data_IF_728715610865
#
_entry.id   IF_728715610865
#
_cell.length_a   1.000
_cell.length_b   1.000
_cell.length_c   1.000
_cell.angle_alpha   90.00
_cell.angle_beta   90.00
_cell.angle_gamma   90.00
#
_symmetry.space_group_name_H-M   'P 1'
#
loop_
_entity.id
_entity.type
_entity.pdbx_description
1 polymer ?
#
# COMPACT_ATOMS: atom_id res chain seq x y z
N UNK A 1 -23.35 10.45 3.57
CA UNK A 1 -22.98 9.62 4.95
C UNK A 1 -21.78 8.54 4.41
N UNK A 2 -22.32 8.33 3.03
CA UNK A 2 -21.37 6.97 2.38
C UNK A 2 -19.79 7.50 1.74
N UNK A 3 -19.52 9.07 1.83
CA UNK A 3 -18.32 9.43 1.34
C UNK A 3 -17.38 9.48 2.46
N UNK A 4 -18.11 9.73 4.29
CA UNK A 4 -17.44 10.01 5.52
C UNK A 4 -17.17 8.17 5.93
N UNK A 5 -17.88 7.40 5.58
CA UNK A 5 -17.28 6.21 6.13
C UNK A 5 -16.04 5.31 4.96
N UNK A 6 -16.70 5.62 3.77
CA UNK A 6 -15.34 5.65 2.91
C UNK A 6 -14.01 6.28 3.33
N UNK A 7 -13.73 7.43 3.82
CA UNK A 7 -12.86 8.50 4.02
C UNK A 7 -12.21 7.35 5.61
N UNK A 8 -13.21 6.81 6.06
CA UNK A 8 -12.71 6.25 7.55
C UNK A 8 -12.36 4.47 7.13
N UNK A 9 -12.64 4.51 6.01
CA UNK A 9 -11.55 3.28 5.69
C UNK A 9 -10.54 3.30 4.95
N UNK A 10 -10.41 4.20 4.32
CA UNK A 10 -9.17 4.74 3.82
C UNK A 10 -7.72 5.40 4.42
N UNK A 11 -8.86 6.21 5.84
CA UNK A 11 -7.83 6.85 6.59
C UNK A 11 -7.08 5.35 7.25
N UNK A 12 -8.44 4.35 8.28
CA UNK A 12 -7.44 3.44 8.43
C UNK A 12 -6.57 2.28 7.81
N UNK A 13 -7.00 2.36 6.42
CA UNK A 13 -5.71 1.47 5.44
C UNK A 13 -4.71 2.65 5.46
N UNK A 14 -4.07 3.88 5.29
CA UNK A 14 -3.57 4.44 5.19
C UNK A 14 -2.69 4.99 6.36
N UNK A 15 -3.27 4.67 7.42
CA UNK A 15 -2.56 4.28 8.52
C UNK A 15 -1.76 3.43 8.92
N UNK A 16 -1.50 2.40 8.19
CA UNK A 16 -0.92 1.30 7.56
C UNK A 16 0.07 1.19 6.50
N UNK A 17 -0.42 2.33 5.43
CA UNK A 17 0.66 2.35 4.40
C UNK A 17 1.94 3.52 4.34
N UNK A 18 3.05 2.45 5.38
CA UNK A 18 4.03 3.30 5.41
C UNK A 18 4.85 3.40 4.26
N UNK A 19 5.67 4.34 4.50
CA UNK A 19 6.46 4.76 3.54
C UNK A 19 7.35 3.48 2.69
N UNK A 20 7.51 3.92 1.59
CA UNK A 20 7.73 2.60 0.80
C UNK A 20 9.70 2.68 0.52
N UNK A 21 10.63 3.71 1.34
CA UNK A 21 11.61 3.88 1.73
C UNK A 21 12.23 2.24 2.56
N UNK A 22 10.62 2.30 3.28
CA UNK A 22 11.46 1.05 4.24
C UNK A 22 11.05 -0.55 3.63
N UNK A 23 10.26 -0.73 2.73
CA UNK A 23 10.48 -1.66 2.07
C UNK A 23 11.86 -1.82 1.33
N UNK A 24 12.66 -0.79 0.77
CA UNK A 24 13.84 -0.65 0.24
C UNK A 24 14.80 -0.63 1.31
N UNK A 25 14.46 -0.49 2.45
CA UNK A 25 15.41 -0.65 3.74
C UNK A 25 15.52 -2.02 3.94
N UNK A 26 14.38 -2.81 4.46
CA UNK A 26 14.01 -4.05 4.22
C UNK A 26 14.98 -5.04 3.43
N UNK A 27 14.86 -4.82 2.08
CA UNK A 27 15.50 -5.49 1.23
C UNK A 27 17.13 -5.34 1.12
N UNK A 28 17.34 -4.26 1.13
CA UNK A 28 18.99 -3.91 1.68
C UNK A 28 19.09 -4.38 2.54
N UNK A 29 18.50 -4.47 3.71
CA UNK A 29 18.70 -4.95 5.13
C UNK A 29 18.78 -6.80 5.26
N UNK A 30 18.00 -7.33 4.33
CA UNK A 30 17.76 -9.07 4.29
C UNK A 30 18.79 -9.10 3.19
N UNK A 31 19.22 -8.25 2.31
CA UNK A 31 20.81 -8.86 1.19
C UNK A 31 21.75 -8.69 1.56
N UNK A 32 22.09 -7.57 2.70
CA UNK A 32 23.29 -7.21 2.81
C UNK A 32 24.29 -8.36 3.78
N UNK A 33 23.90 -9.25 4.43
CA UNK A 33 24.71 -10.52 4.84
C UNK A 33 25.05 -11.30 3.71
N UNK A 34 24.43 -11.11 2.66
CA UNK A 34 24.87 -12.44 1.43
C UNK A 34 26.14 -11.98 0.35
N UNK A 35 24.54 -10.50 -0.19
CA UNK A 35 25.62 -9.89 -1.43
C UNK A 35 26.83 -8.79 -1.16
N UNK A 36 26.77 -8.63 0.52
CA UNK A 36 27.83 -7.38 0.83
C UNK A 36 26.95 -5.82 1.14
N UNK A 37 27.32 -5.12 1.19
CA UNK A 37 26.15 -3.58 1.65
C UNK A 37 26.29 -3.39 0.21
N UNK A 38 26.80 -3.14 -0.59
CA UNK A 38 27.23 -1.94 -2.13
C UNK A 38 26.08 -2.62 -3.02
N UNK A 39 26.57 -4.10 -3.09
CA UNK A 39 25.40 -5.25 -4.10
C UNK A 39 23.81 -4.69 -3.38
N UNK A 40 23.72 -5.31 -2.29
CA UNK A 40 22.37 -5.04 -1.48
C UNK A 40 21.77 -3.94 -1.44
N UNK A 41 22.59 -2.60 -1.68
CA UNK A 41 21.79 -1.77 -2.23
C UNK A 41 21.63 -1.04 -3.19
N UNK A 42 22.44 -1.89 -3.95
CA UNK A 42 21.31 -1.50 -5.84
C UNK A 42 20.51 -2.35 -6.04
N UNK A 43 20.47 -3.64 -5.75
CA UNK A 43 19.62 -4.59 -5.72
C UNK A 43 18.32 -3.71 -5.06
N UNK A 44 18.08 -3.75 -3.81
CA UNK A 44 17.17 -2.85 -2.99
C UNK A 44 16.20 -1.58 -3.91
N UNK A 45 17.35 -0.68 -4.49
CA UNK A 45 17.05 0.16 -5.51
C UNK A 45 16.13 -0.09 -6.87
N UNK A 46 16.79 -1.16 -7.26
CA UNK A 46 16.43 -2.14 -8.40
C UNK A 46 15.05 -3.14 -8.58
N UNK A 47 15.10 -3.45 -7.34
CA UNK A 47 13.34 -3.77 -6.63
C UNK A 47 12.88 -2.95 -6.40
N UNK A 48 13.02 -1.90 -6.28
CA UNK A 48 12.22 -0.86 -6.28
C UNK A 48 11.68 0.06 -7.54
N UNK A 49 12.62 0.14 -8.55
CA UNK A 49 12.31 0.44 -9.96
C UNK A 49 11.09 -0.18 -10.58
N UNK A 50 11.50 -1.50 -10.38
CA UNK A 50 11.06 -2.54 -11.07
C UNK A 50 9.31 -2.57 -10.39
N UNK A 51 9.16 -2.32 -8.95
CA UNK A 51 7.84 -2.23 -8.36
C UNK A 51 6.98 -1.07 -9.32
N UNK A 52 7.69 -0.17 -9.21
CA UNK A 52 7.41 1.14 -10.23
C UNK A 52 7.36 0.86 -11.50
N UNK A 53 7.61 0.44 -12.14
CA UNK A 53 7.31 -0.72 -13.49
C UNK A 53 6.22 -1.27 -13.99
N UNK A 54 6.00 -2.04 -12.26
CA UNK A 54 4.25 -3.05 -12.69
C UNK A 54 3.13 -1.95 -12.22
N UNK A 55 3.65 -1.07 -11.17
CA UNK A 55 2.63 0.30 -10.58
C UNK A 55 2.04 0.76 -12.04
N UNK A 56 3.17 1.36 -12.82
CA UNK A 56 2.71 2.37 -13.99
C UNK A 56 2.10 1.14 -14.59
N UNK A 57 2.71 -0.04 -15.46
CA UNK A 57 2.12 -0.99 -15.88
C UNK A 57 0.54 -1.47 -15.69
N UNK A 58 0.32 -1.48 -14.38
CA UNK A 58 -1.09 -2.44 -13.74
C UNK A 58 -2.22 -1.25 -13.86
N UNK A 59 -1.61 0.66 -13.27
CA UNK A 59 -2.71 1.31 -13.31
C UNK A 59 -3.77 1.22 -14.29
N UNK A 60 -3.41 1.13 -15.73
CA UNK A 60 -4.16 1.38 -16.54
C UNK A 60 -5.11 0.08 -16.63
N UNK A 61 -4.75 -1.21 -16.72
CA UNK A 61 -5.35 -2.66 -16.46
C UNK A 61 -6.32 -2.58 -15.43
N UNK A 62 -5.85 -2.17 -14.06
CA UNK A 62 -6.50 -1.63 -12.97
C UNK A 62 -8.09 -0.96 -12.88
N UNK A 63 -7.62 0.21 -13.76
CA UNK A 63 -9.21 1.13 -14.19
C UNK A 63 -9.69 0.48 -14.94
N UNK A 64 -8.88 0.09 -16.02
CA UNK A 64 -10.22 -0.44 -16.86
C UNK A 64 -11.33 -1.33 -16.19
N UNK A 65 -10.77 -2.17 -15.92
CA UNK A 65 -11.49 -3.51 -14.38
C UNK A 65 -12.09 -2.96 -13.85
N UNK A 66 -11.80 -1.29 -13.28
CA UNK A 66 -12.55 -0.54 -12.31
C UNK A 66 -13.75 -0.26 -13.16
N UNK A 67 -13.98 0.23 -14.41
CA UNK A 67 -14.76 0.63 -15.36
C UNK A 67 -15.95 -0.56 -15.67
N UNK A 68 -15.49 -1.89 -15.72
CA UNK A 68 -16.57 -3.21 -15.59
C UNK A 68 -17.04 -3.80 -14.63
N UNK A 69 -16.35 -3.41 -13.35
CA UNK A 69 -16.56 -4.44 -12.05
C UNK A 69 -16.67 -3.26 -11.04
N UNK A 70 -17.25 -3.63 -9.76
CA UNK A 70 -17.58 -2.71 -8.80
C UNK A 70 -16.58 -2.15 -8.16
N UNK A 71 -15.88 -1.11 -8.45
CA UNK A 71 -14.85 -0.13 -7.66
C UNK A 71 -13.90 -0.59 -6.53
N UNK A 72 -15.11 -1.01 -5.46
CA UNK A 72 -15.15 -1.27 -3.98
C UNK A 72 -14.34 -2.46 -4.27
N UNK A 73 -14.70 -3.42 -4.95
CA UNK A 73 -14.21 -4.75 -4.59
C UNK A 73 -12.81 -4.66 -4.91
N UNK A 74 -12.51 -4.23 -6.12
CA UNK A 74 -10.88 -4.04 -6.65
C UNK A 74 -10.11 -3.38 -5.43
N UNK A 75 -10.49 -2.34 -4.80
CA UNK A 75 -10.03 -1.51 -4.19
C UNK A 75 -9.63 -2.32 -3.06
N UNK A 76 -10.48 -2.50 -2.36
CA UNK A 76 -10.55 -4.09 -1.00
C UNK A 76 -9.52 -5.35 -1.51
N UNK A 77 -9.83 -5.63 -2.56
CA UNK A 77 -8.82 -6.51 -3.10
C UNK A 77 -7.37 -5.69 -3.04
N UNK A 78 -6.83 -4.86 -3.81
CA UNK A 78 -5.79 -4.19 -3.46
C UNK A 78 -5.18 -4.10 -2.16
N UNK A 79 -6.05 -3.95 -1.31
CA UNK A 79 -5.40 -3.36 -0.18
C UNK A 79 -5.42 -5.10 1.00
N UNK A 80 -5.95 -6.01 0.68
CA UNK A 80 -5.66 -7.14 0.68
C UNK A 80 -4.42 -7.86 0.79
N UNK A 81 -3.85 -7.23 -0.78
CA UNK A 81 -2.27 -7.47 -1.74
C UNK A 81 -1.75 -7.12 -1.11
N UNK A 82 -1.71 -5.95 -0.07
CA UNK A 82 -0.75 -4.99 0.87
C UNK A 82 -0.95 -5.90 1.56
N UNK A 83 -1.82 -6.69 2.78
CA UNK A 83 -1.77 -7.33 3.63
C UNK A 83 -1.06 -8.46 3.23
N UNK A 84 -0.81 -9.17 2.48
CA UNK A 84 -0.33 -10.06 2.10
C UNK A 84 1.31 -9.87 1.71
N UNK A 85 1.43 -9.02 1.04
CA UNK A 85 3.05 -8.19 1.36
C UNK A 85 3.45 -8.19 2.31
N UNK A 86 2.94 -6.86 3.56
CA UNK A 86 3.68 -7.74 4.77
C UNK A 86 3.36 -8.58 5.38
N UNK A 87 3.00 -9.95 6.00
CA UNK A 87 2.89 -11.27 5.99
C UNK A 87 4.10 -11.92 5.33
N UNK A 88 4.10 -11.54 3.93
CA UNK A 88 5.06 -11.90 3.15
C UNK A 88 6.78 -11.74 3.90
N UNK A 89 6.76 -9.91 3.87
CA UNK A 89 7.82 -9.92 4.48
C UNK A 89 8.40 -9.96 6.31
N UNK A 90 7.09 -10.81 6.86
CA UNK A 90 7.59 -11.29 8.09
C UNK A 90 8.53 -12.79 7.96
N UNK A 91 8.22 -13.10 7.10
CA UNK A 91 8.79 -14.60 6.84
C UNK A 91 10.25 -14.62 6.43
N UNK A 92 11.01 -13.42 6.00
CA UNK A 92 11.88 -12.70 6.12
C UNK A 92 12.81 -13.69 4.98
N UNK A 93 12.56 -14.54 3.91
CA UNK A 93 13.05 -14.83 2.76
C UNK A 93 14.41 -14.47 2.31
N UNK A 94 15.64 -14.27 2.43
CA UNK A 94 16.71 -13.73 1.94
C UNK A 94 17.39 -14.05 0.21
N UNK A 95 16.05 -14.09 -0.53
CA UNK A 95 16.30 -14.28 -2.20
C UNK A 95 15.73 -13.23 -2.78
N UNK A 96 16.50 -12.92 -3.99
CA UNK A 96 15.96 -11.88 -4.85
C UNK A 96 14.71 -12.26 -5.46
N UNK A 97 14.57 -13.23 -5.51
CA UNK A 97 12.85 -13.96 -6.57
C UNK A 97 11.84 -13.40 -5.81
N UNK A 98 12.17 -14.00 -4.28
CA UNK A 98 11.15 -13.67 -3.04
C UNK A 98 10.54 -12.08 -3.03
N UNK A 99 11.98 -11.18 -2.99
CA UNK A 99 11.68 -9.92 -2.66
C UNK A 99 11.07 -9.46 -4.04
N UNK A 100 11.35 -9.54 -5.25
CA UNK A 100 10.35 -9.49 -6.37
C UNK A 100 9.12 -9.54 -6.70
N UNK A 101 8.72 -11.18 -6.01
CA UNK A 101 7.54 -10.88 -6.27
C UNK A 101 6.41 -9.85 -5.29
N UNK A 102 6.91 -10.03 -3.81
CA UNK A 102 6.82 -9.13 -3.01
C UNK A 102 6.99 -7.74 -3.43
N UNK A 103 7.85 -7.12 -4.42
CA UNK A 103 7.96 -5.61 -4.74
C UNK A 103 6.47 -5.72 -5.64
N UNK A 104 6.27 -6.55 -6.67
CA UNK A 104 5.62 -6.50 -7.68
C UNK A 104 4.46 -6.58 -6.89
N UNK A 105 3.88 -7.65 -5.66
CA UNK A 105 2.50 -7.51 -4.97
C UNK A 105 2.67 -5.82 -4.80
N UNK A 106 3.56 -5.67 -4.29
CA UNK A 106 3.77 -3.77 -3.78
C UNK A 106 2.95 -3.05 -4.72
N UNK A 107 3.89 -3.30 -6.04
CA UNK A 107 3.22 -2.24 -7.22
C UNK A 107 2.11 -2.01 -7.55
N UNK A 108 1.12 -3.66 -7.78
CA UNK A 108 -0.30 -4.09 -7.63
C UNK A 108 -1.23 -2.97 -6.95
N UNK A 109 -0.54 -3.37 -5.26
CA UNK A 109 -1.85 -2.69 -4.63
C UNK A 109 -1.60 -1.04 -4.23
N UNK A 110 -0.32 -0.59 -4.88
CA UNK A 110 -0.10 0.70 -5.48
C UNK A 110 -1.14 1.30 -6.32
N UNK A 111 -0.61 1.05 -7.32
CA UNK A 111 -1.71 0.80 -8.24
C UNK A 111 -3.41 0.55 -8.52
N UNK A 112 -3.72 -0.18 -7.52
CA UNK A 112 -5.57 -0.53 -6.98
C UNK A 112 -5.65 0.83 -6.27
N UNK A 113 -5.25 1.42 -5.28
CA UNK A 113 -4.91 2.40 -4.38
C UNK A 113 -5.34 3.74 -5.53
N UNK A 114 -4.06 3.76 -5.99
CA UNK A 114 -4.27 5.41 -6.89
C UNK A 114 -5.03 6.10 -7.72
N UNK A 115 -5.41 4.76 -8.23
CA UNK A 115 -6.40 4.59 -9.62
C UNK A 115 -7.74 4.59 -8.93
N UNK A 116 -8.26 3.73 -8.25
CA UNK A 116 -9.57 3.27 -7.62
C UNK A 116 -10.03 4.20 -6.44
N UNK A 117 -9.17 4.94 -5.80
CA UNK A 117 -9.84 5.83 -4.27
C UNK A 117 -9.76 7.30 -4.67
N UNK A 118 -9.66 7.74 -6.10
CA UNK A 118 -9.87 9.06 -6.85
C UNK A 118 -11.34 8.53 -7.09
N UNK A 119 -11.18 7.44 -8.28
CA UNK A 119 -12.71 7.24 -8.89
C UNK A 119 -13.75 6.91 -8.16
N UNK A 120 -13.55 6.18 -7.02
CA UNK A 120 -14.36 5.71 -5.88
C UNK A 120 -15.32 7.31 -5.12
N UNK A 121 -14.11 8.51 -5.05
CA UNK A 121 -14.54 9.55 -4.31
C UNK A 121 -15.49 10.22 -5.25
N UNK A 122 -14.68 10.42 -6.40
CA UNK A 122 -15.82 10.94 -7.33
C UNK A 122 -17.17 10.49 -7.89
N UNK A 123 -17.15 9.10 -7.82
CA UNK A 123 -18.55 8.73 -7.81
C UNK A 123 -19.34 8.92 -6.31
N UNK A 124 -19.00 9.00 -5.38
CA UNK A 124 -19.68 9.20 -4.06
C UNK A 124 -20.20 10.57 -3.78
N UNK A 125 -19.63 11.02 -4.94
CA UNK A 125 -19.60 12.99 -4.17
C UNK A 125 -20.47 13.50 -5.37
N UNK A 126 -21.44 14.45 -5.17
CA UNK A 126 -22.43 15.37 -6.01
C UNK A 126 -20.80 16.38 -6.53
N UNK A 127 -21.45 16.77 -7.82
CA UNK A 127 -19.99 17.73 -8.73
C UNK A 127 -19.64 18.86 -7.82
N UNK A 128 -20.23 19.72 -7.62
CA UNK A 128 -19.97 20.86 -6.95
C UNK A 128 -18.97 20.62 -5.35
N UNK A 129 -19.07 19.35 -5.14
CA UNK A 129 -18.15 18.82 -3.80
C UNK A 129 -17.13 18.12 -3.91
N UNK A 130 -17.11 17.92 -5.57
CA UNK A 130 -15.46 16.86 -5.70
C UNK A 130 -14.30 17.25 -5.34
N UNK A 131 -14.16 18.96 -5.49
CA UNK A 131 -12.68 19.18 -5.35
C UNK A 131 -12.44 19.16 -3.83
N UNK A 132 -13.47 19.80 -2.90
CA UNK A 132 -13.64 19.35 -1.47
C UNK A 132 -13.59 17.85 -1.11
N UNK A 133 -13.45 16.95 -1.63
CA UNK A 133 -13.82 15.66 -1.41
C UNK A 133 -12.70 15.00 -1.51
N UNK A 134 -11.81 15.10 -3.26
CA UNK A 134 -10.72 14.91 -3.35
C UNK A 134 -9.47 15.28 -2.00
N UNK A 135 -9.54 17.09 -1.83
CA UNK A 135 -9.00 17.42 -0.86
C UNK A 135 -8.86 16.99 0.35
N UNK A 136 -10.13 16.18 1.29
CA UNK A 136 -10.37 15.82 2.17
C UNK A 136 -9.53 13.99 2.29
N UNK A 137 -9.45 13.71 0.57
CA UNK A 137 -9.40 12.01 0.64
C UNK A 137 -7.35 12.50 0.65
N UNK A 138 -6.78 13.21 -0.06
CA UNK A 138 -5.24 13.24 0.02
C UNK A 138 -4.88 13.82 1.48
N UNK A 139 -6.09 15.10 2.33
CA UNK A 139 -5.71 14.81 3.65
C UNK A 139 -5.48 13.49 4.64
N UNK A 140 -6.36 12.46 4.37
CA UNK A 140 -6.64 11.54 5.43
C UNK A 140 -5.30 10.75 4.56
N UNK A 141 -5.32 10.16 3.37
CA UNK A 141 -3.92 10.25 2.79
C UNK A 141 -2.83 10.21 3.66
N UNK A 142 -2.45 11.92 3.24
CA UNK A 142 -1.69 11.92 3.97
C UNK A 142 -1.07 12.08 5.34
N UNK A 143 -2.15 12.28 6.38
CA UNK A 143 -2.11 12.03 7.46
C UNK A 143 -2.05 10.61 8.07
N UNK A 144 -2.48 10.00 7.37
CA UNK A 144 -2.59 8.42 7.48
C UNK A 144 -0.69 7.66 6.82
N UNK A 145 -0.35 8.35 5.59
CA UNK A 145 0.70 7.92 5.29
C UNK A 145 2.37 8.39 6.32
N UNK A 146 1.54 9.43 7.33
CA UNK A 146 2.50 10.02 8.40
C UNK A 146 2.57 9.40 9.04
N UNK A 147 1.55 9.25 10.19
CA UNK A 147 1.20 8.47 11.12
C UNK A 147 1.52 7.18 11.36
N UNK A 148 1.58 6.15 10.30
CA UNK A 148 2.05 5.22 9.60
C UNK A 148 3.51 5.05 9.38
N UNK A 149 4.22 5.76 8.75
CA UNK A 149 5.28 5.64 8.60
C UNK A 149 6.24 5.85 10.11
N UNK A 150 6.07 6.58 11.05
CA UNK A 150 5.95 7.16 12.68
C UNK A 150 6.02 5.80 13.11
N UNK A 151 4.74 5.35 12.93
CA UNK A 151 4.48 4.11 14.09
C UNK A 151 5.20 2.50 13.13
N UNK A 152 5.28 2.67 12.03
CA UNK A 152 6.07 1.61 11.28
C UNK A 152 7.09 1.75 11.84
N UNK A 153 8.05 2.66 11.80
CA UNK A 153 9.70 2.93 11.55
C UNK A 153 9.90 3.36 13.39
N UNK A 154 8.71 3.72 14.53
CA UNK A 154 9.17 3.47 15.76
C UNK A 154 9.38 1.81 16.28
N UNK A 155 8.34 0.85 15.70
CA UNK A 155 7.99 -0.57 15.44
C UNK A 155 9.17 -1.29 15.13
N UNK A 156 9.62 -0.58 14.01
CA UNK A 156 10.75 -1.10 13.41
C UNK A 156 12.10 -1.18 14.12
N UNK A 157 12.48 0.18 14.74
CA UNK A 157 13.55 0.33 15.39
C UNK A 157 13.81 -0.18 17.16
N UNK A 158 12.33 -0.56 17.82
CA UNK A 158 12.32 -0.52 18.96
C UNK A 158 12.03 -2.17 19.40
N UNK A 159 11.57 -2.33 18.06
CA UNK A 159 10.64 -3.75 18.32
C UNK A 159 11.38 -5.03 17.65
N UNK A 160 10.94 -4.74 16.16
CA UNK A 160 11.59 -5.45 15.28
C UNK A 160 10.91 -5.60 13.66
N UNK A 161 11.64 -5.35 12.48
CA UNK A 161 10.91 -4.95 11.35
C UNK A 161 9.56 -6.04 11.57
N UNK A 162 9.35 -6.97 11.21
CA UNK A 162 8.25 -8.22 11.62
C UNK A 162 6.91 -7.22 12.42
N UNK A 163 7.40 -6.29 13.47
CA UNK A 163 5.72 -5.99 13.85
C UNK A 163 5.74 -4.85 13.80
N UNK A 164 6.40 -4.17 12.97
CA UNK A 164 5.76 -3.36 11.76
C UNK A 164 4.92 -3.44 10.88
N UNK A 165 5.52 -4.56 9.95
CA UNK A 165 4.79 -5.12 8.58
C UNK A 165 3.40 -5.79 9.71
N UNK A 166 3.20 -6.43 10.65
CA UNK A 166 2.17 -6.89 11.06
C UNK A 166 1.09 -5.61 11.38
N UNK A 167 1.39 -4.78 12.40
CA UNK A 167 0.99 -3.23 12.44
C UNK A 167 0.04 -2.80 11.08
N UNK A 168 1.11 -2.95 10.21
CA UNK A 168 0.50 -2.59 8.70
C UNK A 168 -0.35 -3.41 7.99
N UNK A 169 -0.31 -4.36 8.53
CA UNK A 169 -0.93 -5.69 7.44
C UNK A 169 -2.47 -5.91 8.19
N UNK A 170 -2.91 -5.72 9.32
CA UNK A 170 -4.00 -5.33 10.28
C UNK A 170 -4.76 -4.55 9.78
N UNK A 171 -3.77 -3.07 9.88
CA UNK A 171 -4.71 -2.03 9.04
C UNK A 171 -5.30 -2.08 7.84
N UNK A 172 -4.75 -3.04 6.80
CA UNK A 172 -4.90 -3.15 5.61
C UNK A 172 -6.20 -4.39 5.36
N UNK A 173 -5.98 -5.19 6.35
CA UNK A 173 -7.42 -5.95 6.53
C UNK A 173 -8.52 -5.04 6.60
N UNK A 174 -8.47 -4.38 7.61
CA UNK A 174 -9.60 -3.58 8.24
C UNK A 174 -10.14 -2.65 7.57
N UNK A 175 -8.87 -1.90 6.77
CA UNK A 175 -9.25 -0.77 5.45
C UNK A 175 -10.03 -1.57 4.36
N UNK A 176 -9.64 -3.07 4.20
CA UNK A 176 -10.28 -3.20 3.00
C UNK A 176 -11.37 -4.14 3.32
N UNK A 177 -12.10 -4.53 5.04
CA UNK A 177 -13.10 -4.83 4.78
C UNK A 177 -13.92 -3.45 5.25
N UNK A 178 -13.71 -2.27 5.67
CA UNK A 178 -14.49 -1.72 5.85
C UNK A 178 -14.99 -1.15 4.35
N UNK A 179 -13.95 -0.69 3.24
CA UNK A 179 -14.42 -0.52 2.16
C UNK A 179 -15.11 -1.53 1.25
N UNK A 180 -14.56 -2.52 1.99
CA UNK A 180 -16.05 -3.91 0.55
C UNK A 180 -17.67 -3.55 1.99
N UNK A 181 -17.60 -3.20 3.02
CA UNK A 181 -18.81 -3.31 3.03
C UNK A 181 -19.56 -2.17 3.05
N UNK A 182 -19.06 -0.70 2.26
CA UNK A 182 -19.47 0.00 1.71
C UNK A 182 -20.55 -0.37 0.75
N UNK A 183 -21.99 -0.83 1.07
CA UNK A 183 -22.88 -0.71 0.74
C UNK A 183 -24.44 0.27 1.35
#
# INVERSE_FOLDING_TARGET
>A
MKFKRYLVGVGIFGAGDFSHTLLILMAAQVLKPIYGSAVANTSAILLYVFRNVFYAGLSFPIGYLGDKMPKRKILSFGYLLSAVMCVGFIFIVPKFWYLSILFIIGGTFIASEDVLEGAIAGELLPENLKGTGYGALATVNGIGDFISSIIVGFLWAAVSPAAGFLYAGILSVIGAYIVWKLE
#
